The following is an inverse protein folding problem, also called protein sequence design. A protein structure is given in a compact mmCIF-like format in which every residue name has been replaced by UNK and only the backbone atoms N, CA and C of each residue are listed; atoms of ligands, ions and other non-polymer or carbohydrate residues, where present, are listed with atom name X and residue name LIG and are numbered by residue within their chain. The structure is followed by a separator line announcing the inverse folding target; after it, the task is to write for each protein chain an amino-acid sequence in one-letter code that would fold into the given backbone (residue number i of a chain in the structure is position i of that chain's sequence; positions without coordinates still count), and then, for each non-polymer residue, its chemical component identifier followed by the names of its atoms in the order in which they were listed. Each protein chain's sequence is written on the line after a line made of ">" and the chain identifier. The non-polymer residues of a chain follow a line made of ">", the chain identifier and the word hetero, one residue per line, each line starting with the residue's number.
data_IF_125154165997
#
_entry.id   IF_125154165997
#
_cell.length_a   1.000
_cell.length_b   1.000
_cell.length_c   1.000
_cell.angle_alpha   90.00
_cell.angle_beta   90.00
_cell.angle_gamma   90.00
#
_symmetry.space_group_name_H-M   'P 1'
#
loop_
_entity.id
_entity.type
_entity.pdbx_description
1 polymer ?
#
# COMPACT_ATOMS: atom_id res chain seq x y z
N UNK A 1 -8.16 19.33 -13.87
CA UNK A 1 -8.31 18.05 -13.32
C UNK A 1 -8.76 18.04 -11.81
N UNK A 2 -10.01 17.66 -11.48
CA UNK A 2 -10.23 17.53 -10.19
C UNK A 2 -9.86 16.22 -9.38
N UNK A 3 -9.12 16.24 -8.31
CA UNK A 3 -8.17 15.41 -7.23
C UNK A 3 -9.15 14.82 -6.76
N UNK A 4 -9.24 13.16 -7.00
CA UNK A 4 -10.39 11.96 -6.40
C UNK A 4 -9.64 12.27 -4.92
N UNK A 5 -10.52 12.48 -4.15
CA UNK A 5 -10.67 12.36 -2.84
C UNK A 5 -10.68 11.06 -2.14
N UNK A 6 -10.85 10.19 -3.04
CA UNK A 6 -11.35 9.07 -2.92
C UNK A 6 -9.61 8.18 -3.20
N UNK A 7 -9.61 8.89 -4.31
CA UNK A 7 -8.14 8.21 -4.68
C UNK A 7 -6.94 8.65 -3.45
N UNK A 8 -6.62 9.82 -2.79
CA UNK A 8 -5.95 10.18 -2.04
C UNK A 8 -6.18 9.20 -0.77
N UNK A 9 -7.31 8.70 -0.51
CA UNK A 9 -7.15 7.82 0.85
C UNK A 9 -7.20 6.31 0.66
N UNK A 10 -7.68 6.07 -0.76
CA UNK A 10 -6.90 5.10 -1.26
C UNK A 10 -4.83 4.93 -1.34
N UNK A 11 -4.54 5.81 -1.61
CA UNK A 11 -2.96 6.43 -1.91
C UNK A 11 -2.32 5.88 -0.24
N UNK A 12 -3.41 7.09 0.58
CA UNK A 12 -2.27 6.74 1.71
C UNK A 12 -2.62 5.21 2.62
N UNK A 13 -3.87 4.85 2.56
CA UNK A 13 -4.01 3.11 2.80
C UNK A 13 -3.08 2.17 1.84
N UNK A 14 -2.54 2.66 0.95
CA UNK A 14 -1.09 1.69 0.39
C UNK A 14 0.16 2.12 1.10
N UNK A 15 -0.03 3.00 1.26
CA UNK A 15 1.16 3.83 2.18
C UNK A 15 1.46 3.12 3.54
N UNK A 16 0.19 3.29 4.28
CA UNK A 16 0.26 2.71 5.61
C UNK A 16 0.32 1.48 5.68
N UNK A 17 -0.43 0.28 4.74
CA UNK A 17 0.50 -1.01 4.53
C UNK A 17 1.69 -1.66 4.16
N UNK A 18 2.31 -0.55 3.07
CA UNK A 18 3.55 -0.75 2.92
C UNK A 18 4.54 -0.31 3.78
N UNK A 19 4.15 0.46 4.42
CA UNK A 19 4.77 0.61 6.10
C UNK A 19 5.11 -0.45 7.24
N UNK A 20 4.08 -1.31 7.03
CA UNK A 20 3.66 -2.28 8.13
C UNK A 20 4.78 -3.60 7.15
N UNK A 21 5.10 -3.82 5.84
CA UNK A 21 5.67 -4.46 5.38
C UNK A 21 6.96 -4.29 5.65
N UNK A 22 7.44 -3.52 5.54
CA UNK A 22 9.05 -2.56 5.45
C UNK A 22 9.06 -2.67 6.90
N UNK A 23 8.36 -2.25 8.01
CA UNK A 23 8.74 -2.75 10.01
C UNK A 23 8.90 -4.15 9.91
N UNK A 24 8.18 -5.07 9.02
CA UNK A 24 8.14 -6.19 9.38
C UNK A 24 9.77 -7.00 8.89
N UNK A 25 10.03 -6.57 7.68
CA UNK A 25 11.14 -6.73 6.64
C UNK A 25 12.22 -6.31 7.84
N UNK A 26 12.31 -5.05 8.00
CA UNK A 26 13.56 -4.70 9.23
C UNK A 26 13.64 -5.19 10.40
N UNK A 27 12.17 -5.66 11.12
CA UNK A 27 12.32 -6.43 12.35
C UNK A 27 12.92 -7.89 12.39
N UNK A 28 12.52 -8.23 11.10
CA UNK A 28 12.77 -10.24 11.05
C UNK A 28 14.16 -10.09 9.94
N UNK A 29 14.91 -9.13 10.51
CA UNK A 29 16.64 -8.95 9.54
C UNK A 29 15.89 -9.67 7.54
N UNK A 30 15.30 -9.16 7.03
CA UNK A 30 15.14 -9.52 5.48
C UNK A 30 14.38 -10.31 5.46
N UNK A 31 13.81 -11.43 6.29
CA UNK A 31 13.02 -12.49 5.87
C UNK A 31 11.42 -11.96 5.45
N UNK A 32 10.73 -12.14 4.80
CA UNK A 32 9.34 -11.81 4.63
C UNK A 32 8.54 -12.65 5.03
N UNK A 33 7.63 -12.48 5.97
CA UNK A 33 6.86 -13.22 6.34
C UNK A 33 5.22 -13.47 5.63
N UNK A 34 4.97 -14.89 5.73
CA UNK A 34 3.92 -14.97 5.04
C UNK A 34 2.79 -13.52 5.18
N UNK A 35 2.93 -13.44 6.63
CA UNK A 35 1.64 -12.28 6.98
C UNK A 35 2.29 -11.19 6.02
N UNK A 36 3.10 -10.39 6.18
CA UNK A 36 4.18 -9.31 5.67
C UNK A 36 3.67 -9.41 3.67
N UNK A 37 3.91 -10.30 3.11
CA UNK A 37 3.43 -11.04 1.96
C UNK A 37 2.09 -10.61 1.64
N UNK A 38 1.07 -11.19 2.62
CA UNK A 38 -0.37 -10.70 2.13
C UNK A 38 -0.30 -9.05 1.90
N UNK A 39 0.39 -8.64 3.18
CA UNK A 39 -0.05 -7.17 3.44
C UNK A 39 0.88 -6.54 1.85
N UNK A 40 1.60 -6.64 1.55
CA UNK A 40 2.05 -6.10 0.74
C UNK A 40 1.74 -6.14 -1.10
N UNK A 41 0.56 -7.45 -0.94
CA UNK A 41 -0.13 -7.68 -1.82
C UNK A 41 -1.15 -6.68 -1.95
N UNK A 42 -2.12 -6.44 -0.72
CA UNK A 42 -2.87 -5.62 -0.63
C UNK A 42 -2.80 -3.51 -0.53
N UNK A 43 -1.30 -3.61 -0.46
CA UNK A 43 -0.56 -2.38 -0.31
C UNK A 43 -0.58 -1.96 -2.14
N UNK A 44 -0.16 -3.05 -2.97
CA UNK A 44 0.00 -2.83 -4.20
C UNK A 44 -1.60 -2.60 -5.12
N UNK A 45 -3.00 -3.62 -4.30
CA UNK A 45 -4.44 -3.31 -5.05
C UNK A 45 -4.66 -2.17 -4.77
N UNK A 46 -4.34 -1.39 -3.35
CA UNK A 46 -4.69 -0.22 -3.13
C UNK A 46 -3.87 1.01 -3.96
N UNK A 47 -2.54 0.69 -4.13
CA UNK A 47 -1.90 1.59 -4.94
C UNK A 47 -2.55 1.59 -6.57
N UNK A 48 -2.84 0.50 -7.08
CA UNK A 48 -3.09 0.67 -8.27
C UNK A 48 -4.62 1.08 -8.62
N UNK A 49 -5.57 0.83 -7.34
CA UNK A 49 -6.71 1.59 -7.65
C UNK A 49 -6.43 3.18 -7.30
N UNK A 50 -5.76 3.28 -6.46
CA UNK A 50 -5.49 4.84 -6.05
C UNK A 50 -5.18 5.69 -6.98
N UNK A 51 -4.16 5.11 -8.09
CA UNK A 51 -3.72 5.70 -9.17
C UNK A 51 -4.95 5.94 -10.37
N UNK A 52 -5.45 4.60 -10.84
CA UNK A 52 -6.59 4.81 -11.39
C UNK A 52 -7.68 5.90 -10.90
N UNK A 53 -7.88 5.93 -9.72
CA UNK A 53 -8.88 7.02 -8.96
C UNK A 53 -8.24 8.59 -9.24
N UNK A 54 -6.85 8.81 -9.02
CA UNK A 54 -6.71 9.88 -9.32
C UNK A 54 -6.46 10.49 -10.79
N UNK A 55 -6.59 9.36 -11.82
CA UNK A 55 -6.41 9.70 -13.40
C UNK A 55 -7.30 9.87 -13.94
N UNK A 56 -8.64 9.63 -13.32
CA UNK A 56 -10.36 9.31 -13.41
C UNK A 56 -10.90 10.88 -13.67
#
# INVERSE_FOLDING_TARGET
>A
MSISIAGLIFLLVSIVFFGLVLRNFWTHRHSLTTEAQIWLRLAMIFGIVAVLLLFV
#
